data_IF_285435036070
#
_entry.id   IF_285435036070
#
_cell.length_a   1.000
_cell.length_b   1.000
_cell.length_c   1.000
_cell.angle_alpha   90.00
_cell.angle_beta   90.00
_cell.angle_gamma   90.00
#
_symmetry.space_group_name_H-M   'P 1'
#
loop_
_entity.id
_entity.type
_entity.pdbx_description
1 polymer ?
#
# COMPACT_ATOMS: atom_id res chain seq x y z
N UNK A 1 -48.37 22.35 54.80
CA UNK A 1 -47.01 23.02 54.31
C UNK A 1 -45.82 22.04 54.00
N UNK A 2 -46.07 21.86 52.94
CA UNK A 2 -44.90 21.15 51.91
C UNK A 2 -43.66 21.72 51.30
N UNK A 3 -42.40 21.36 52.58
CA UNK A 3 -41.08 21.70 52.48
C UNK A 3 -40.79 20.74 51.21
N UNK A 4 -40.53 21.11 50.21
CA UNK A 4 -39.47 20.17 49.16
C UNK A 4 -37.72 21.33 49.19
N UNK A 5 -37.28 20.31 49.64
CA UNK A 5 -35.98 20.57 49.98
C UNK A 5 -35.05 21.13 48.70
N UNK A 6 -33.31 22.01 48.96
CA UNK A 6 -33.20 22.73 47.86
C UNK A 6 -31.93 21.61 47.56
N UNK A 7 -32.28 20.31 47.44
CA UNK A 7 -31.42 20.01 47.53
C UNK A 7 -31.57 18.44 45.76
N UNK A 8 -32.77 19.13 45.14
CA UNK A 8 -33.02 18.01 43.92
C UNK A 8 -32.82 19.17 42.84
N UNK A 9 -32.21 20.21 42.82
CA UNK A 9 -32.16 21.11 41.70
C UNK A 9 -30.41 20.96 41.11
N UNK A 10 -29.83 20.99 42.41
CA UNK A 10 -28.20 20.59 42.02
C UNK A 10 -27.91 19.54 41.09
N UNK A 11 -28.33 18.32 41.64
CA UNK A 11 -28.02 17.40 40.94
C UNK A 11 -28.34 17.30 39.26
N UNK A 12 -29.19 18.11 38.87
CA UNK A 12 -29.81 18.15 37.74
C UNK A 12 -28.71 18.74 37.44
N UNK A 13 -28.06 19.97 37.24
CA UNK A 13 -27.41 20.63 36.99
C UNK A 13 -26.30 20.01 36.65
N UNK A 14 -25.87 19.26 37.35
CA UNK A 14 -24.46 18.70 37.43
C UNK A 14 -24.19 17.43 36.32
N UNK A 15 -25.45 17.01 36.10
CA UNK A 15 -25.25 15.53 35.21
C UNK A 15 -26.02 16.43 33.63
N UNK A 16 -26.59 17.85 33.48
CA UNK A 16 -26.58 18.30 32.42
C UNK A 16 -24.91 18.96 31.98
N UNK A 17 -24.05 19.42 32.81
CA UNK A 17 -23.42 19.90 32.94
C UNK A 17 -21.60 18.81 32.14
N UNK A 18 -21.85 17.85 33.23
CA UNK A 18 -21.02 16.47 32.55
C UNK A 18 -21.45 16.35 31.16
N UNK A 19 -22.62 16.15 31.18
CA UNK A 19 -22.93 15.39 29.31
C UNK A 19 -22.48 16.56 28.67
N UNK A 20 -22.49 18.12 28.68
CA UNK A 20 -22.32 18.96 27.56
C UNK A 20 -20.66 18.71 27.26
N UNK A 21 -19.64 18.51 28.69
CA UNK A 21 -18.32 18.66 28.77
C UNK A 21 -17.88 16.87 28.21
N UNK A 22 -18.67 16.01 28.26
CA UNK A 22 -18.32 14.66 27.73
C UNK A 22 -18.76 14.91 26.02
N UNK A 23 -19.61 15.62 25.62
CA UNK A 23 -20.26 15.58 24.04
C UNK A 23 -18.45 16.55 23.79
N UNK A 24 -18.26 17.65 23.84
CA UNK A 24 -16.92 18.78 23.70
C UNK A 24 -16.03 18.07 23.72
N UNK A 25 -15.14 17.13 24.71
CA UNK A 25 -14.51 16.27 24.99
C UNK A 25 -14.29 15.14 23.41
N UNK A 26 -15.30 14.14 23.18
CA UNK A 26 -16.09 13.63 21.83
C UNK A 26 -15.37 14.71 20.47
N UNK A 27 -15.84 15.49 20.85
CA UNK A 27 -15.94 16.70 19.71
C UNK A 27 -14.19 17.05 19.34
N UNK A 28 -13.24 16.85 20.38
CA UNK A 28 -11.82 17.63 20.44
C UNK A 28 -11.21 15.90 20.34
N UNK A 29 -11.91 14.87 20.42
CA UNK A 29 -10.82 13.64 19.67
C UNK A 29 -10.55 14.07 18.50
N UNK A 30 -9.32 14.27 17.99
CA UNK A 30 -8.87 14.74 16.42
C UNK A 30 -8.80 13.22 15.74
N UNK A 31 -10.09 12.99 14.89
CA UNK A 31 -10.30 11.84 14.10
C UNK A 31 -8.18 12.50 12.85
N UNK A 32 -7.99 11.79 14.06
CA UNK A 32 -6.96 11.28 13.00
C UNK A 32 -7.16 10.88 11.51
N UNK A 33 -7.38 11.11 10.71
CA UNK A 33 -7.62 11.54 9.52
C UNK A 33 -6.41 10.01 9.29
N UNK A 34 -7.01 9.28 8.89
CA UNK A 34 -6.20 8.01 7.97
C UNK A 34 -5.25 8.47 7.15
N UNK A 35 -4.11 9.00 8.01
CA UNK A 35 -3.27 9.98 6.77
C UNK A 35 -2.61 8.03 6.27
N UNK A 36 -2.99 7.91 5.13
CA UNK A 36 -2.70 6.85 4.41
C UNK A 36 -1.19 6.69 4.14
N UNK A 37 -0.48 6.58 4.94
CA UNK A 37 1.07 6.24 5.13
C UNK A 37 1.98 5.49 3.87
N UNK A 38 2.45 5.66 2.94
CA UNK A 38 3.41 4.96 2.48
C UNK A 38 3.46 3.68 3.60
N UNK A 39 3.70 3.86 4.78
CA UNK A 39 4.51 2.35 5.61
C UNK A 39 3.13 1.89 5.42
N UNK A 40 1.53 2.08 6.05
CA UNK A 40 1.04 1.24 6.32
C UNK A 40 0.80 0.71 4.44
N UNK A 41 0.64 0.57 3.56
CA UNK A 41 1.11 0.22 2.47
C UNK A 41 1.90 -0.75 2.14
N UNK A 42 3.10 -0.31 2.42
CA UNK A 42 4.15 -0.97 2.40
C UNK A 42 3.74 -2.46 3.46
N UNK A 43 3.42 -2.36 4.66
CA UNK A 43 3.08 -3.52 5.64
C UNK A 43 1.86 -4.34 4.65
N UNK A 44 0.86 -3.55 4.22
CA UNK A 44 0.01 -5.11 3.78
C UNK A 44 0.24 -5.36 2.28
N UNK A 45 1.46 -4.76 1.47
CA UNK A 45 1.68 -5.27 0.42
C UNK A 45 2.41 -6.48 0.63
N UNK A 46 3.27 -6.20 1.82
CA UNK A 46 4.36 -7.10 2.36
C UNK A 46 3.45 -8.70 2.79
N UNK A 47 1.75 -8.64 3.46
CA UNK A 47 1.22 -9.16 3.88
C UNK A 47 0.36 -10.05 2.64
N UNK A 48 0.62 -9.55 1.49
CA UNK A 48 -0.32 -10.25 0.40
C UNK A 48 0.64 -10.73 -0.38
N UNK A 49 2.00 -11.01 0.02
CA UNK A 49 3.09 -12.27 -0.44
C UNK A 49 4.25 -11.27 -1.62
N UNK A 50 4.48 -9.82 -1.26
CA UNK A 50 5.08 -9.19 -2.63
C UNK A 50 6.11 -8.94 -1.91
N UNK A 51 7.76 -8.93 -2.32
CA UNK A 51 8.87 -9.41 -2.10
C UNK A 51 9.50 -7.95 -2.05
N UNK A 52 11.18 -7.70 -1.92
CA UNK A 52 11.51 -6.41 -1.98
C UNK A 52 10.91 -5.14 -1.99
N UNK A 53 9.67 -5.42 -1.26
CA UNK A 53 8.76 -4.35 -0.88
C UNK A 53 9.49 -2.67 -0.53
N UNK A 54 9.41 -1.88 -1.06
CA UNK A 54 10.15 -0.33 -0.72
C UNK A 54 9.09 1.04 -0.96
N UNK A 55 9.94 1.20 -0.34
CA UNK A 55 8.61 3.42 -0.82
C UNK A 55 9.57 4.15 -0.24
N UNK A 56 9.54 5.41 -0.90
CA UNK A 56 9.97 6.57 -0.55
C UNK A 56 8.87 7.86 -0.81
N UNK A 57 8.94 8.47 -0.59
CA UNK A 57 8.19 10.42 -0.70
C UNK A 57 9.45 11.05 -0.45
N UNK A 58 8.76 12.31 -1.72
CA UNK A 58 9.54 13.45 -1.77
C UNK A 58 8.45 14.64 -2.10
N UNK A 59 9.41 15.94 -2.18
CA UNK A 59 8.17 16.78 -2.88
C UNK A 59 7.65 16.76 -4.20
N UNK A 60 7.96 15.35 -5.07
CA UNK A 60 7.62 15.99 -6.23
C UNK A 60 6.43 14.53 -6.24
N UNK A 61 6.95 13.29 -6.07
CA UNK A 61 6.65 12.11 -6.02
C UNK A 61 6.41 10.71 -5.07
N UNK A 62 5.58 10.49 -4.95
CA UNK A 62 5.60 8.92 -3.82
C UNK A 62 5.56 7.82 -5.05
N UNK A 63 6.97 7.09 -4.56
CA UNK A 63 6.88 5.57 -5.11
C UNK A 63 7.43 4.66 -4.28
N UNK A 64 6.30 3.50 -4.82
CA UNK A 64 6.75 2.07 -4.29
C UNK A 64 7.23 1.06 -5.15
N UNK A 65 7.70 0.63 -4.54
CA UNK A 65 9.06 -0.56 -5.58
C UNK A 65 8.31 -2.14 -4.81
N UNK A 66 8.01 -3.08 -5.36
CA UNK A 66 7.33 -4.54 -5.18
C UNK A 66 8.36 -5.57 -6.28
N UNK A 67 8.08 -6.66 -5.98
CA UNK A 67 8.61 -7.72 -6.44
C UNK A 67 7.73 -8.79 -6.51
N UNK A 68 6.93 -9.55 -6.93
CA UNK A 68 5.93 -10.36 -7.57
C UNK A 68 6.68 -11.75 -7.18
N UNK A 69 6.73 -12.36 -5.90
CA UNK A 69 6.21 -13.71 -5.73
C UNK A 69 5.54 -14.68 -5.31
N UNK A 70 4.09 -13.72 -5.42
CA UNK A 70 3.09 -14.43 -4.63
C UNK A 70 2.21 -14.72 -5.84
N UNK A 71 2.11 -14.27 -7.06
CA UNK A 71 1.26 -14.59 -7.91
C UNK A 71 1.73 -14.84 -9.21
N UNK A 72 1.16 -15.94 -9.77
CA UNK A 72 1.96 -16.89 -10.81
C UNK A 72 1.72 -15.49 -12.16
N UNK A 73 0.88 -15.14 -12.62
CA UNK A 73 0.61 -14.43 -13.55
C UNK A 73 1.06 -12.87 -12.78
N UNK A 74 1.95 -12.24 -13.70
CA UNK A 74 2.62 -10.87 -13.54
C UNK A 74 1.26 -9.93 -13.36
N UNK A 75 0.72 -9.84 -14.27
CA UNK A 75 -0.33 -8.88 -14.56
C UNK A 75 -1.36 -8.67 -13.39
N UNK A 76 -1.29 -9.76 -12.66
CA UNK A 76 -2.15 -10.28 -11.70
C UNK A 76 -1.67 -9.52 -10.68
N UNK A 77 -1.09 -10.14 -9.76
CA UNK A 77 0.19 -9.72 -9.12
C UNK A 77 0.18 -7.91 -9.48
N UNK A 78 0.58 -7.59 -10.03
CA UNK A 78 0.88 -5.89 -10.45
C UNK A 78 -0.70 -5.16 -10.07
N UNK A 79 -1.62 -5.64 -10.89
CA UNK A 79 -3.25 -5.24 -10.44
C UNK A 79 -3.66 -5.47 -8.95
N UNK A 80 -3.12 -6.51 -8.39
CA UNK A 80 -3.50 -6.25 -7.16
C UNK A 80 -2.63 -5.50 -6.39
N UNK A 81 -1.85 -5.24 -6.45
CA UNK A 81 -0.81 -3.79 -5.66
C UNK A 81 -1.01 -2.32 -6.18
N UNK A 82 -1.92 -2.25 -7.42
CA UNK A 82 -2.08 -1.54 -7.97
C UNK A 82 -3.21 -0.49 -6.94
N UNK A 83 -4.31 -2.21 -6.97
CA UNK A 83 -5.67 -1.88 -6.09
C UNK A 83 -5.40 -2.04 -5.03
N UNK A 84 -4.10 -1.71 -4.55
CA UNK A 84 -4.06 -1.96 -2.93
C UNK A 84 -3.51 -0.59 -2.69
N UNK A 85 -2.66 0.00 -3.48
CA UNK A 85 -2.21 1.51 -3.88
C UNK A 85 -3.09 2.36 -3.54
N UNK A 86 -3.68 2.56 -4.65
CA UNK A 86 -5.22 3.14 -5.04
C UNK A 86 -6.32 3.56 -3.78
N UNK A 87 -6.50 2.02 -2.85
CA UNK A 87 -7.23 2.36 -1.75
C UNK A 87 -6.73 3.16 0.17
N UNK A 88 -5.15 3.01 -0.36
CA UNK A 88 -4.22 3.17 1.12
C UNK A 88 -2.86 4.06 0.49
N UNK A 89 -2.76 4.17 -0.44
CA UNK A 89 -1.24 4.69 -0.78
C UNK A 89 -1.36 5.75 -1.47
N UNK A 90 -1.90 5.92 -2.03
CA UNK A 90 -2.05 7.39 -3.32
C UNK A 90 -1.90 8.52 -2.28
N UNK A 91 -0.93 9.44 -2.68
CA UNK A 91 -0.68 10.62 -1.99
C UNK A 91 -2.06 11.22 -2.57
N UNK A 92 -2.44 12.64 -1.76
CA UNK A 92 -3.62 13.76 -2.31
C UNK A 92 -3.34 14.70 -3.28
N UNK A 93 -2.48 15.39 -3.68
CA UNK A 93 -1.96 16.16 -4.66
C UNK A 93 -0.55 16.18 -5.63
N UNK A 94 0.09 14.90 -5.57
CA UNK A 94 1.61 14.20 -5.94
C UNK A 94 0.75 13.32 -6.94
N UNK A 95 1.95 12.84 -7.88
CA UNK A 95 2.04 11.65 -8.63
C UNK A 95 2.66 10.67 -7.40
N UNK A 96 1.83 9.62 -8.29
CA UNK A 96 2.48 7.85 -7.54
C UNK A 96 3.06 7.14 -8.52
N UNK A 97 3.99 6.37 -8.00
CA UNK A 97 4.68 5.59 -9.17
C UNK A 97 5.04 4.38 -8.65
N UNK A 98 4.69 3.16 -9.13
CA UNK A 98 4.85 1.93 -8.53
C UNK A 98 5.76 1.11 -9.67
N UNK A 99 7.10 0.60 -9.03
CA UNK A 99 8.28 -0.05 -9.58
C UNK A 99 8.01 -1.28 -9.41
N UNK A 100 8.31 -2.41 -10.51
CA UNK A 100 7.82 -3.41 -10.62
C UNK A 100 9.20 -4.17 -10.88
N UNK A 101 10.15 -4.88 -10.13
CA UNK A 101 11.07 -5.70 -10.09
C UNK A 101 11.09 -7.04 -10.60
N UNK A 102 11.87 -7.97 -11.47
CA UNK A 102 12.12 -8.95 -11.42
C UNK A 102 13.69 -9.36 -11.29
N UNK A 103 13.94 -10.23 -9.99
CA UNK A 103 15.22 -10.77 -9.63
C UNK A 103 16.31 -9.76 -9.40
N UNK A 104 15.09 -8.43 -8.52
CA UNK A 104 15.91 -7.12 -8.05
C UNK A 104 16.19 -6.36 -9.16
N UNK A 105 15.41 -6.97 -10.45
CA UNK A 105 15.99 -5.65 -11.67
C UNK A 105 14.94 -5.00 -11.92
N UNK A 106 14.53 -3.63 -12.03
CA UNK A 106 13.31 -3.04 -12.49
C UNK A 106 13.18 -3.34 -13.59
N UNK A 107 12.09 -3.97 -13.79
CA UNK A 107 11.17 -3.68 -15.39
C UNK A 107 10.85 -2.89 -15.90
N UNK A 108 9.37 -2.52 -15.38
CA UNK A 108 8.68 -1.38 -15.77
C UNK A 108 8.14 -0.99 -14.67
N UNK A 109 7.64 0.56 -14.83
CA UNK A 109 6.91 1.50 -13.78
C UNK A 109 5.41 1.83 -14.39
N UNK A 110 4.50 1.62 -13.30
CA UNK A 110 3.14 2.16 -13.36
C UNK A 110 3.26 4.08 -12.76
N UNK A 111 2.81 4.58 -13.52
CA UNK A 111 2.67 6.02 -12.83
C UNK A 111 1.29 6.71 -13.07
N UNK A 112 1.07 7.11 -12.03
CA UNK A 112 -0.08 8.01 -11.99
C UNK A 112 0.11 9.10 -11.34
N UNK A 113 -0.72 10.39 -12.15
CA UNK A 113 -1.00 11.62 -12.09
C UNK A 113 -2.15 12.37 -11.96
N UNK A 114 -2.45 12.88 -10.42
CA UNK A 114 -3.56 13.04 -10.07
C UNK A 114 -3.96 14.44 -11.03
N UNK A 115 -5.40 14.89 -11.39
CA UNK A 115 -5.67 15.96 -12.05
C UNK A 115 -6.63 16.29 -10.96
N UNK A 116 -6.47 17.42 -11.25
CA UNK A 116 -7.29 19.29 -10.45
C UNK A 116 -8.71 18.60 -10.39
N UNK A 117 -8.97 18.27 -8.96
CA UNK A 117 -10.50 17.74 -8.58
C UNK A 117 -10.58 16.69 -8.66
N UNK A 118 -9.56 15.35 -8.94
CA UNK A 118 -10.34 14.39 -8.64
C UNK A 118 -10.31 13.85 -7.20
N UNK A 119 -11.01 12.82 -6.80
CA UNK A 119 -11.96 12.12 -5.86
C UNK A 119 -10.76 11.10 -5.78
N UNK A 120 -9.90 10.42 -4.79
CA UNK A 120 -8.88 8.99 -4.44
C UNK A 120 -9.63 8.31 -4.52
N UNK A 121 -11.33 8.26 -4.17
CA UNK A 121 -12.05 7.57 -3.97
C UNK A 121 -12.38 6.81 -5.13
N UNK A 122 -12.18 7.94 -6.66
CA UNK A 122 -12.79 7.53 -7.68
C UNK A 122 -11.38 6.75 -8.51
N UNK A 123 -10.18 7.11 -8.77
CA UNK A 123 -9.37 6.16 -9.35
C UNK A 123 -9.31 5.25 -9.74
N UNK A 124 -9.27 4.69 -10.58
CA UNK A 124 -9.15 3.71 -11.21
C UNK A 124 -7.82 2.76 -11.71
N UNK A 125 -7.92 1.87 -12.36
CA UNK A 125 -6.81 0.84 -12.90
C UNK A 125 -6.18 1.81 -14.26
N UNK A 126 -7.30 2.33 -14.88
CA UNK A 126 -7.19 2.44 -16.20
C UNK A 126 -6.46 4.26 -16.35
N UNK A 127 -6.37 4.71 -14.79
CA UNK A 127 -5.63 5.94 -14.76
C UNK A 127 -4.37 5.89 -14.43
N UNK A 128 -4.02 4.78 -14.13
CA UNK A 128 -2.02 4.57 -14.35
C UNK A 128 -1.54 4.02 -15.88
N UNK A 129 -0.41 4.97 -15.83
CA UNK A 129 0.31 4.52 -17.45
C UNK A 129 1.68 4.12 -17.29
N UNK A 130 1.38 3.23 -17.98
CA UNK A 130 2.74 2.54 -17.96
C UNK A 130 4.19 2.59 -18.76
N UNK A 131 4.88 2.92 -17.74
CA UNK A 131 6.57 4.20 -18.50
C UNK A 131 7.36 2.91 -18.09
N UNK A 132 8.82 2.82 -18.58
CA UNK A 132 10.05 2.61 -18.83
C UNK A 132 10.96 3.40 -18.23
N UNK A 133 10.17 4.86 -17.73
CA UNK A 133 11.21 5.63 -16.82
C UNK A 133 11.09 5.35 -15.02
N UNK A 134 12.18 5.47 -14.82
CA UNK A 134 12.13 4.76 -13.15
C UNK A 134 11.75 6.09 -12.24
N UNK A 135 12.02 7.32 -12.40
CA UNK A 135 12.16 8.10 -11.71
C UNK A 135 13.40 8.13 -10.84
N UNK A 136 13.37 9.60 -10.20
CA UNK A 136 14.48 10.19 -9.63
C UNK A 136 14.38 9.56 -8.05
N UNK A 137 13.28 9.01 -7.49
CA UNK A 137 12.90 7.98 -6.33
C UNK A 137 13.47 6.89 -6.02
N UNK A 138 13.65 5.84 -7.25
CA UNK A 138 13.31 4.44 -7.12
C UNK A 138 14.58 4.23 -6.48
N UNK A 139 15.89 4.79 -6.54
CA UNK A 139 17.11 4.66 -5.97
C UNK A 139 16.95 4.26 -4.49
N UNK A 140 16.56 5.47 -4.31
CA UNK A 140 16.28 6.18 -2.68
C UNK A 140 14.83 5.06 -2.06
N UNK A 141 13.82 4.09 -2.75
CA UNK A 141 12.89 3.84 -2.62
C UNK A 141 13.34 2.14 -2.03
N UNK A 142 14.24 1.73 -2.92
CA UNK A 142 15.24 0.45 -2.84
C UNK A 142 15.87 0.50 -1.36
N UNK A 143 16.96 1.53 -1.27
CA UNK A 143 17.57 1.20 -0.22
C UNK A 143 16.98 1.59 1.52
N UNK A 144 15.95 2.04 1.27
CA UNK A 144 15.51 2.92 2.41
C UNK A 144 14.64 2.41 3.46
N UNK A 145 13.58 1.31 2.65
CA UNK A 145 12.26 0.80 3.10
C UNK A 145 12.36 -0.34 2.46
N UNK A 146 12.94 -1.45 2.54
CA UNK A 146 12.88 -2.64 2.08
C UNK A 146 12.53 -4.01 3.62
N UNK A 147 10.73 -4.13 3.35
CA UNK A 147 10.82 -4.69 4.53
C UNK A 147 10.51 -6.22 4.41
N UNK A 148 10.86 -6.84 3.15
CA UNK A 148 11.12 -8.28 3.21
C UNK A 148 12.67 -8.53 1.65
N UNK A 149 13.56 -9.06 2.01
CA UNK A 149 14.46 -8.76 1.09
C UNK A 149 14.85 -10.22 0.93
N UNK A 150 14.69 -11.26 0.04
CA UNK A 150 15.01 -12.58 -0.60
C UNK A 150 16.97 -12.33 -0.35
N UNK A 151 16.94 -12.75 1.00
CA UNK A 151 18.68 -12.54 0.98
C UNK A 151 18.99 -13.76 0.29
N UNK A 152 18.29 -14.97 -0.16
CA UNK A 152 18.97 -16.18 -0.28
C UNK A 152 17.67 -16.72 -1.25
N UNK A 153 17.26 -16.75 -2.43
CA UNK A 153 16.50 -17.62 -3.07
C UNK A 153 17.68 -18.33 -3.88
N UNK A 154 17.35 -19.67 -3.92
CA UNK A 154 17.63 -21.18 -4.55
C UNK A 154 15.89 -21.68 -5.32
N UNK A 155 16.52 -20.87 -6.68
CA UNK A 155 15.45 -22.02 -7.48
C UNK A 155 16.05 -23.32 -7.92
N UNK A 156 15.60 -24.36 -7.50
CA UNK A 156 16.02 -25.69 -7.45
C UNK A 156 14.63 -25.61 -9.04
N UNK A 157 15.50 -25.76 -10.53
CA UNK A 157 14.99 -25.86 -11.26
C UNK A 157 14.71 -27.12 -11.83
N UNK A 158 14.15 -28.34 -11.65
CA UNK A 158 14.59 -29.82 -12.48
C UNK A 158 14.00 -29.62 -14.12
N UNK A 159 15.05 -29.84 -14.81
CA UNK A 159 14.60 -30.60 -16.32
C UNK A 159 14.51 -31.72 -16.38
N UNK A 160 13.18 -32.12 -16.60
CA UNK A 160 13.14 -33.86 -17.20
C UNK A 160 13.86 -33.89 -18.77
N UNK A 161 15.50 -34.63 -18.26
CA UNK A 161 16.01 -34.84 -19.89
C UNK A 161 15.49 -35.84 -20.33
N UNK A 162 14.54 -35.74 -21.33
CA UNK A 162 14.47 -37.32 -22.42
C UNK A 162 15.40 -37.35 -23.34
N UNK A 163 16.13 -38.39 -22.70
CA UNK A 163 17.30 -39.25 -23.68
C UNK A 163 16.48 -39.93 -24.60
N UNK A 164 16.65 -40.04 -25.69
CA UNK A 164 15.76 -40.57 -26.74
C UNK A 164 16.83 -41.59 -27.57
N UNK A 165 17.24 -42.73 -26.98
CA UNK A 165 18.49 -43.80 -27.83
C UNK A 165 17.70 -44.17 -29.25
N UNK A 166 18.57 -44.03 -29.98
CA UNK A 166 18.16 -44.68 -31.15
C UNK A 166 18.85 -45.59 -30.99
N UNK A 167 18.56 -46.81 -31.02
CA UNK A 167 19.13 -48.30 -31.47
C UNK A 167 18.93 -48.38 -32.65
N UNK A 168 19.99 -47.94 -33.29
CA UNK A 168 20.04 -48.73 -34.57
C UNK A 168 20.50 -50.13 -34.38
N UNK A 169 19.50 -50.82 -34.84
CA UNK A 169 19.08 -52.56 -35.53
C UNK A 169 20.35 -52.67 -36.47
N UNK A 170 21.72 -52.34 -36.36
CA UNK A 170 22.56 -53.25 -37.28
C UNK A 170 22.18 -54.72 -37.64
N UNK A 171 21.77 -54.85 -38.62
CA UNK A 171 21.37 -56.23 -39.44
C UNK A 171 22.95 -56.92 -39.72
#
# INVERSE_FOLDING_TARGET
>A
MNHKGPYMRKNITIVTTLRRISLILFCLLPLKGICQTGEATVDALVKMGFENVGWTEDTEERVFVIQNSAYRLEGVGIGKAVDLIQKMGLPENKPCRLIVLDNNVPQISLYYQPMKGDSIAEVSRADWSVSYELGEGWKQARRIKKQNSSLFKVDIVVYPELLFRNYILSK
#
